data_IF_086402388663
#
_entry.id   IF_086402388663
#
_cell.length_a   1.000
_cell.length_b   1.000
_cell.length_c   1.000
_cell.angle_alpha   90.00
_cell.angle_beta   90.00
_cell.angle_gamma   90.00
#
_symmetry.space_group_name_H-M   'P 1'
#
loop_
_entity.id
_entity.type
_entity.pdbx_description
1 polymer ?
#
# COMPACT_ATOMS: atom_id res chain seq x y z
N UNK A 1 6.72 46.17 -0.11
CA UNK A 1 7.25 45.42 0.12
C UNK A 1 7.73 44.25 1.37
N UNK A 2 8.02 45.00 2.52
CA UNK A 2 7.63 43.06 3.92
C UNK A 2 6.85 42.71 3.79
N UNK A 3 5.88 42.96 3.58
CA UNK A 3 4.75 41.89 3.48
C UNK A 3 4.66 41.16 2.00
N UNK A 4 5.22 41.36 0.91
CA UNK A 4 5.62 40.17 -0.47
C UNK A 4 6.99 39.77 -0.15
N UNK A 5 7.92 40.17 0.65
CA UNK A 5 8.76 39.25 1.09
C UNK A 5 8.40 37.93 2.19
N UNK A 6 7.63 38.82 3.07
CA UNK A 6 7.59 37.25 4.09
C UNK A 6 6.57 36.46 3.10
N UNK A 7 5.03 36.89 2.46
CA UNK A 7 4.77 35.81 1.81
C UNK A 7 5.51 34.84 0.92
N UNK A 8 6.75 35.38 -0.02
CA UNK A 8 7.12 34.54 -0.50
C UNK A 8 7.95 33.74 0.32
N UNK A 9 8.72 34.19 1.29
CA UNK A 9 9.26 33.27 2.32
C UNK A 9 8.59 31.79 2.80
N UNK A 10 7.11 32.35 3.23
CA UNK A 10 6.06 31.62 3.34
C UNK A 10 6.05 30.53 2.74
N UNK A 11 5.83 30.96 1.61
CA UNK A 11 5.20 30.23 0.11
C UNK A 11 6.66 28.85 -0.48
N UNK A 12 7.71 29.31 -0.48
CA UNK A 12 9.13 29.24 -0.37
C UNK A 12 9.49 27.91 0.82
N UNK A 13 8.89 28.47 1.83
CA UNK A 13 9.07 27.23 3.01
C UNK A 13 8.19 26.16 2.42
N UNK A 14 6.66 26.45 2.39
CA UNK A 14 5.48 25.16 2.11
C UNK A 14 6.18 24.68 1.32
N UNK A 15 6.61 24.73 0.12
CA UNK A 15 7.14 24.18 -1.11
C UNK A 15 8.28 23.45 -0.89
N UNK A 16 9.25 24.02 0.08
CA UNK A 16 10.31 23.33 0.58
C UNK A 16 9.93 22.28 1.33
N UNK A 17 8.77 21.91 2.40
CA UNK A 17 8.22 21.64 3.08
C UNK A 17 7.75 20.28 2.48
N UNK A 18 6.83 20.69 1.28
CA UNK A 18 5.82 19.44 0.45
C UNK A 18 7.43 18.49 -0.35
N UNK A 19 8.39 19.05 -0.31
CA UNK A 19 9.20 18.63 -1.29
C UNK A 19 9.78 17.16 -0.70
N UNK A 20 9.76 16.25 -1.46
CA UNK A 20 10.05 14.82 -0.58
C UNK A 20 11.72 15.01 -0.60
N UNK A 21 12.10 14.27 0.45
CA UNK A 21 13.50 14.16 0.88
C UNK A 21 13.51 13.30 0.18
N UNK A 22 14.46 13.25 -0.98
CA UNK A 22 15.37 11.91 -2.08
C UNK A 22 16.50 12.08 -1.35
N UNK A 23 17.22 10.88 -0.66
CA UNK A 23 18.59 10.58 -0.33
C UNK A 23 19.07 10.71 -1.58
N UNK A 24 20.95 11.05 -1.36
CA UNK A 24 21.56 11.64 -2.96
C UNK A 24 22.07 10.46 -3.51
N UNK A 25 21.67 10.36 -4.97
CA UNK A 25 22.47 9.44 -5.93
C UNK A 25 20.50 8.41 -6.39
N UNK A 26 19.72 8.98 -5.26
CA UNK A 26 18.59 8.21 -6.23
C UNK A 26 17.45 9.36 -6.46
N UNK A 27 16.71 8.39 -7.13
CA UNK A 27 15.22 9.70 -7.94
C UNK A 27 14.52 9.17 -7.54
N UNK A 28 13.32 10.13 -7.31
CA UNK A 28 11.80 9.73 -6.75
C UNK A 28 11.64 9.42 -7.87
N UNK A 29 10.27 8.32 -7.08
CA UNK A 29 9.42 8.01 -8.32
C UNK A 29 8.72 9.05 -9.37
N UNK A 30 8.51 8.61 -10.53
CA UNK A 30 7.65 9.53 -11.08
C UNK A 30 6.21 9.39 -11.24
N UNK A 31 5.66 10.84 -10.91
CA UNK A 31 4.38 10.63 -10.78
C UNK A 31 3.39 12.66 -11.58
N UNK A 32 2.15 12.08 -10.97
CA UNK A 32 1.51 13.35 -11.89
C UNK A 32 1.77 14.77 -10.82
N UNK A 33 1.34 15.54 -11.19
CA UNK A 33 1.13 16.64 -11.10
C UNK A 33 -0.02 17.07 -9.99
N UNK A 34 -0.02 16.53 -8.58
CA UNK A 34 -1.30 16.73 -7.85
C UNK A 34 -1.66 17.86 -6.82
N UNK A 35 -2.53 18.31 -6.15
CA UNK A 35 -3.15 18.81 -5.89
C UNK A 35 -2.66 19.31 -3.95
N UNK A 36 -1.96 20.40 -3.94
CA UNK A 36 -1.49 21.15 -2.30
C UNK A 36 -2.32 20.04 -1.11
N UNK A 37 -3.28 19.87 -1.48
CA UNK A 37 -4.23 19.69 0.06
C UNK A 37 -4.62 18.06 -0.53
N UNK A 38 -5.41 17.42 -1.42
CA UNK A 38 -6.37 16.67 -1.86
C UNK A 38 -5.31 15.67 -2.88
N UNK A 39 -4.18 16.24 -3.32
CA UNK A 39 -3.33 15.03 -4.14
C UNK A 39 -4.26 15.20 -5.27
N UNK A 40 -4.45 13.94 -5.45
CA UNK A 40 -5.10 13.29 -6.86
C UNK A 40 -6.36 12.02 -6.44
N UNK A 41 -6.98 12.53 -4.74
CA UNK A 41 -8.31 11.89 -4.65
C UNK A 41 -9.22 12.30 -5.36
N UNK A 42 -9.41 13.35 -6.60
CA UNK A 42 -10.37 13.54 -7.55
C UNK A 42 -9.46 12.86 -8.68
N UNK A 43 -8.52 12.56 -9.12
CA UNK A 43 -7.85 11.80 -10.00
C UNK A 43 -8.63 10.25 -10.27
N UNK A 44 -8.36 9.37 -8.66
CA UNK A 44 -8.75 8.39 -8.57
C UNK A 44 -10.69 7.92 -8.89
N UNK A 45 -11.22 9.25 -8.25
CA UNK A 45 -13.05 9.25 -8.23
C UNK A 45 -13.25 7.71 -8.26
N UNK A 46 -14.07 6.92 -8.52
CA UNK A 46 -15.45 6.11 -8.01
C UNK A 46 -14.34 4.61 -8.25
N UNK A 47 -13.50 4.80 -9.31
CA UNK A 47 -12.87 3.64 -9.57
C UNK A 47 -11.32 4.23 -10.01
N UNK A 48 -10.87 3.36 -8.61
CA UNK A 48 -9.50 3.89 -8.70
C UNK A 48 -8.65 3.04 -9.75
N UNK A 49 -8.96 1.86 -9.49
CA UNK A 49 -8.11 1.02 -9.86
C UNK A 49 -7.95 0.87 -11.46
N UNK A 50 -9.02 1.69 -12.00
CA UNK A 50 -9.17 1.92 -13.80
C UNK A 50 -7.97 3.23 -13.72
N UNK A 51 -8.07 4.22 -12.84
CA UNK A 51 -7.46 5.91 -12.85
C UNK A 51 -6.08 5.68 -12.91
N UNK A 52 -5.82 4.12 -11.82
CA UNK A 52 -3.93 4.18 -11.35
C UNK A 52 -3.48 2.89 -12.95
N UNK A 53 -4.56 2.50 -13.57
CA UNK A 53 -3.71 1.33 -14.71
C UNK A 53 -3.39 2.36 -16.36
N UNK A 54 -4.39 3.63 -15.76
CA UNK A 54 -4.38 4.46 -17.02
C UNK A 54 -3.19 5.73 -16.49
N UNK A 55 -2.32 5.63 -15.51
CA UNK A 55 -1.41 6.53 -15.04
C UNK A 55 -0.49 5.79 -15.18
N UNK A 56 -0.19 4.26 -14.73
CA UNK A 56 0.90 3.47 -15.13
C UNK A 56 1.25 3.13 -16.15
N UNK A 57 0.16 3.26 -17.71
CA UNK A 57 -0.04 3.34 -18.54
C UNK A 57 1.44 4.75 -19.46
N UNK A 58 1.22 5.52 -18.63
CA UNK A 58 1.91 7.10 -19.21
C UNK A 58 3.17 6.79 -18.31
N UNK A 59 3.25 6.89 -16.74
CA UNK A 59 4.28 7.37 -15.94
C UNK A 59 5.10 6.15 -15.67
N UNK A 60 4.39 4.86 -15.91
CA UNK A 60 5.39 3.42 -15.98
C UNK A 60 4.77 2.37 -14.95
N UNK A 61 5.70 1.44 -14.37
CA UNK A 61 5.42 0.61 -13.23
C UNK A 61 5.10 0.89 -12.23
N UNK A 62 6.48 1.90 -12.10
CA UNK A 62 6.57 2.30 -10.61
C UNK A 62 6.56 4.03 -10.45
N UNK A 63 5.13 3.95 -9.65
CA UNK A 63 4.80 5.71 -9.94
C UNK A 63 4.36 5.91 -8.22
N UNK A 64 4.38 7.45 -8.33
CA UNK A 64 4.00 7.55 -6.80
C UNK A 64 2.65 8.72 -7.11
N UNK A 65 1.95 8.42 -6.45
CA UNK A 65 0.60 9.81 -6.45
C UNK A 65 0.84 9.96 -4.89
N UNK A 66 -0.50 10.95 -4.51
CA UNK A 66 -0.70 11.41 -3.47
C UNK A 66 -2.34 11.85 -2.67
N UNK A 67 -2.58 10.90 -2.04
CA UNK A 67 -3.93 11.15 -1.12
C UNK A 67 -4.18 11.88 0.06
N UNK A 68 -4.57 12.66 -0.45
CA UNK A 68 -4.49 13.83 0.63
C UNK A 68 -2.98 15.21 0.79
N UNK A 69 -2.37 14.20 2.10
CA UNK A 69 -1.09 14.66 2.25
C UNK A 69 -0.30 13.23 2.31
N UNK A 70 -1.20 12.24 2.36
CA UNK A 70 0.02 10.90 2.33
C UNK A 70 0.49 10.76 1.15
N UNK A 71 1.72 10.17 0.72
CA UNK A 71 2.28 9.71 -0.54
C UNK A 71 2.10 8.42 -0.68
N UNK A 72 1.45 7.65 -1.84
CA UNK A 72 1.23 7.05 -2.16
C UNK A 72 2.00 5.90 -3.55
N UNK A 73 3.30 4.86 -3.15
CA UNK A 73 3.86 4.66 -4.75
C UNK A 73 2.26 3.15 -5.34
N UNK A 74 2.65 3.32 -6.67
CA UNK A 74 1.76 2.06 -6.90
C UNK A 74 2.70 1.85 -8.05
N UNK A 75 2.08 0.65 -7.85
CA UNK A 75 3.29 -0.51 -8.74
C UNK A 75 2.54 -1.50 -9.98
N UNK A 76 2.98 -1.36 -10.80
CA UNK A 76 1.82 -2.18 -11.60
C UNK A 76 3.16 -2.88 -12.49
N UNK A 77 2.42 -3.95 -13.78
CA UNK A 77 3.64 -4.52 -14.21
C UNK A 77 4.25 -6.05 -13.69
N UNK A 78 3.89 -6.91 -14.46
CA UNK A 78 4.01 -8.40 -13.11
C UNK A 78 5.60 -8.80 -12.81
N UNK A 79 6.65 -8.15 -13.55
CA UNK A 79 7.92 -8.19 -13.08
C UNK A 79 8.41 -7.27 -11.97
N UNK A 80 7.77 -5.93 -12.22
CA UNK A 80 8.26 -5.09 -11.24
C UNK A 80 7.09 -5.98 -10.17
N UNK A 81 6.23 -6.26 -10.00
CA UNK A 81 5.73 -6.60 -8.64
C UNK A 81 6.14 -7.70 -8.27
N UNK A 82 6.62 -8.56 -9.11
CA UNK A 82 7.54 -9.66 -8.56
C UNK A 82 8.45 -9.35 -7.67
N UNK A 83 9.26 -8.37 -8.37
CA UNK A 83 10.57 -7.62 -7.74
C UNK A 83 9.83 -7.16 -6.47
N UNK A 84 9.15 -6.37 -6.21
CA UNK A 84 9.13 -5.98 -4.79
C UNK A 84 8.22 -6.98 -4.13
N UNK A 85 7.12 -7.56 -4.30
CA UNK A 85 6.56 -8.59 -3.55
C UNK A 85 7.54 -10.13 -3.38
N UNK A 86 8.30 -10.26 -4.24
CA UNK A 86 8.85 -11.77 -4.32
C UNK A 86 10.17 -11.44 -3.63
N UNK A 87 11.22 -11.06 -4.40
CA UNK A 87 12.66 -10.69 -4.28
C UNK A 87 13.02 -9.46 -3.46
N UNK A 88 11.24 -8.69 -3.06
CA UNK A 88 12.21 -7.80 -1.71
C UNK A 88 10.95 -8.09 -1.07
N UNK A 89 10.95 -8.86 -0.73
CA UNK A 89 9.51 -9.25 -0.18
C UNK A 89 9.20 -8.84 1.29
N UNK A 90 10.73 -9.00 2.19
CA UNK A 90 10.70 -8.38 3.53
C UNK A 90 10.69 -7.08 3.38
N UNK A 91 10.90 -6.04 2.72
CA UNK A 91 11.05 -4.55 2.76
C UNK A 91 9.34 -4.15 2.32
N UNK A 92 8.48 -5.28 1.68
CA UNK A 92 7.33 -4.75 1.46
C UNK A 92 6.02 -5.91 2.42
N UNK A 93 6.37 -6.27 2.59
CA UNK A 93 5.13 -7.18 3.52
C UNK A 93 4.42 -6.39 4.78
N UNK A 94 4.92 -4.87 4.93
CA UNK A 94 4.27 -4.39 5.73
C UNK A 94 2.99 -3.94 5.58
N UNK A 95 2.13 -3.50 6.11
CA UNK A 95 0.79 -2.49 6.12
C UNK A 95 0.71 -1.74 6.91
N UNK A 96 -0.42 -0.86 5.91
CA UNK A 96 -0.28 0.92 6.28
C UNK A 96 -1.10 0.83 7.75
N UNK A 97 -0.71 1.85 8.90
CA UNK A 97 -1.60 2.02 9.51
C UNK A 97 -3.01 3.30 9.17
N UNK A 98 -4.07 2.83 8.67
CA UNK A 98 -5.13 3.26 8.43
C UNK A 98 -6.22 3.08 9.55
N UNK A 99 -6.73 4.28 9.92
CA UNK A 99 -7.62 4.44 10.71
C UNK A 99 -9.25 2.86 10.18
N UNK A 100 -9.30 3.10 9.33
CA UNK A 100 -10.44 1.80 9.13
C UNK A 100 -10.26 0.11 9.42
N UNK A 101 -8.88 0.50 9.48
CA UNK A 101 -7.56 -1.66 9.98
C UNK A 101 -8.13 -0.97 11.57
N UNK A 102 -7.87 -0.23 12.37
CA UNK A 102 -8.24 -0.39 13.73
C UNK A 102 -9.53 -0.51 14.29
N UNK A 103 -10.46 -0.67 13.15
CA UNK A 103 -11.85 -0.86 13.67
C UNK A 103 -11.68 -2.41 13.14
N UNK A 104 -11.00 -3.50 12.35
CA UNK A 104 -11.60 -4.77 12.12
C UNK A 104 -10.84 -5.49 13.22
N UNK A 105 -11.41 -6.67 13.66
CA UNK A 105 -11.10 -7.08 15.18
C UNK A 105 -10.56 -6.67 15.96
N UNK A 106 -10.92 -5.40 16.97
CA UNK A 106 -10.69 -4.69 17.54
C UNK A 106 -8.99 -4.59 17.40
N UNK A 107 -8.57 -4.16 16.26
CA UNK A 107 -7.39 -3.93 15.65
C UNK A 107 -6.24 -4.96 15.57
N UNK A 108 -6.73 -6.34 16.09
CA UNK A 108 -5.86 -7.28 16.39
C UNK A 108 -5.66 -8.25 14.83
N UNK A 109 -6.23 -7.85 13.86
CA UNK A 109 -6.80 -8.56 12.62
C UNK A 109 -5.44 -9.07 12.36
N UNK A 110 -5.04 -10.09 11.63
CA UNK A 110 -3.85 -10.68 10.91
C UNK A 110 -3.87 -10.20 9.38
N UNK A 111 -5.14 -9.83 8.99
CA UNK A 111 -4.64 -9.36 8.08
C UNK A 111 -4.43 -7.63 7.57
N UNK A 112 -4.67 -6.94 8.85
CA UNK A 112 -5.00 -5.39 8.71
C UNK A 112 -3.23 -4.42 9.74
N UNK A 113 -3.61 -5.68 10.26
CA UNK A 113 -2.73 -5.13 11.51
C UNK A 113 -1.46 -4.62 11.07
N UNK A 114 -0.71 -3.67 11.35
CA UNK A 114 0.44 -2.89 11.28
C UNK A 114 1.53 -3.61 11.31
N UNK A 115 1.48 -4.74 12.30
CA UNK A 115 2.54 -5.65 12.81
C UNK A 115 2.72 -6.92 11.72
N UNK A 116 4.09 -7.06 11.26
CA UNK A 116 4.31 -7.28 10.10
C UNK A 116 5.87 -8.23 10.72
N UNK A 117 6.03 -8.30 11.59
CA UNK A 117 7.45 -9.13 12.54
C UNK A 117 7.12 -10.50 12.86
N UNK A 118 7.54 -11.15 13.84
CA UNK A 118 7.80 -12.84 13.87
C UNK A 118 5.97 -13.24 14.59
N UNK A 119 5.41 -12.06 14.99
CA UNK A 119 4.56 -12.81 15.36
C UNK A 119 3.09 -12.40 14.38
N UNK A 120 3.20 -12.10 13.56
CA UNK A 120 2.71 -12.09 12.18
C UNK A 120 2.76 -13.32 11.49
N UNK A 121 3.96 -13.80 11.64
CA UNK A 121 4.47 -14.81 10.64
C UNK A 121 4.05 -16.13 11.36
N UNK A 122 4.12 -15.92 12.87
CA UNK A 122 3.71 -17.23 13.43
C UNK A 122 2.32 -17.56 13.66
N UNK A 123 1.33 -16.10 13.98
CA UNK A 123 -0.39 -16.54 13.53
C UNK A 123 -0.68 -16.75 12.23
N UNK A 124 0.38 -16.50 10.74
CA UNK A 124 -0.33 -17.11 9.86
C UNK A 124 0.34 -18.65 9.46
N UNK A 125 1.10 -18.84 9.90
CA UNK A 125 1.92 -20.44 10.03
C UNK A 125 0.79 -20.64 10.53
N UNK A 126 0.35 -20.47 11.48
CA UNK A 126 -1.03 -21.34 13.01
C UNK A 126 -2.38 -21.53 11.81
N UNK A 127 -2.58 -20.66 11.06
CA UNK A 127 -3.75 -20.26 10.12
C UNK A 127 -4.05 -21.27 8.76
N UNK A 128 -2.76 -21.22 8.05
CA UNK A 128 -2.37 -21.70 7.41
C UNK A 128 -2.25 -23.35 7.52
N UNK A 129 -1.87 -23.29 8.46
CA UNK A 129 -1.99 -25.26 9.13
C UNK A 129 -2.95 -25.56 9.50
N UNK A 130 -4.00 -24.62 10.18
CA UNK A 130 -5.21 -25.59 10.45
C UNK A 130 -6.30 -25.31 8.94
N UNK A 131 -6.03 -24.23 8.46
CA UNK A 131 -6.62 -24.38 6.89
C UNK A 131 -6.42 -25.84 6.19
N UNK A 132 -4.74 -26.22 6.06
CA UNK A 132 -4.34 -27.09 5.44
C UNK A 132 -4.98 -28.87 6.01
N UNK A 133 -5.29 -28.53 7.38
CA UNK A 133 -5.57 -29.82 7.88
C UNK A 133 -7.11 -29.76 8.45
N UNK A 134 -8.02 -28.73 7.93
CA UNK A 134 -9.69 -28.82 7.94
C UNK A 134 -10.18 -28.99 6.36
N UNK A 135 -9.28 -28.50 5.59
CA UNK A 135 -10.01 -28.44 3.95
C UNK A 135 -9.35 -29.28 3.00
N UNK A 136 -7.99 -29.72 3.37
CA UNK A 136 -6.92 -30.30 1.97
C UNK A 136 -6.74 -31.86 2.47
N UNK A 137 -6.26 -31.74 3.79
CA UNK A 137 -6.33 -33.05 4.45
C UNK A 137 -7.66 -34.51 4.59
N UNK A 138 -7.68 -35.13 3.16
CA UNK A 138 -8.82 -36.28 3.34
C UNK A 138 -8.32 -36.73 4.46
N UNK A 139 -9.55 -37.22 5.37
CA UNK A 139 -9.65 -37.91 6.63
C UNK A 139 -9.19 -39.54 6.19
N UNK A 140 -8.45 -39.99 6.08
CA UNK A 140 -7.86 -41.36 6.29
C UNK A 140 -8.74 -42.67 6.30
N UNK A 141 -9.99 -41.78 7.64
CA UNK A 141 -10.88 -42.84 8.02
C UNK A 141 -12.35 -42.46 7.71
N UNK A 142 -12.45 -41.28 6.89
CA UNK A 142 -14.31 -40.87 6.85
C UNK A 142 -14.36 -41.58 5.20
N UNK A 143 -15.62 -42.33 5.79
CA UNK A 143 -16.56 -42.99 4.65
C UNK A 143 -17.59 -42.12 4.50
N UNK A 144 -17.33 -40.84 4.75
CA UNK A 144 -18.58 -40.00 4.69
C UNK A 144 -18.39 -39.01 3.81
N UNK A 145 -19.12 -38.89 2.31
CA UNK A 145 -19.68 -37.77 1.65
C UNK A 145 -20.39 -36.54 2.49
N UNK A 146 -19.85 -35.99 2.73
CA UNK A 146 -20.80 -34.73 2.76
C UNK A 146 -20.95 -34.47 1.67
N UNK A 147 -22.00 -34.20 0.72
CA UNK A 147 -22.15 -33.34 -0.29
C UNK A 147 -22.55 -32.38 0.58
N UNK A 148 -22.17 -31.33 -0.16
CA UNK A 148 -23.21 -29.84 0.61
C UNK A 148 -23.69 -29.91 -0.64
N UNK A 149 -25.59 -30.15 -0.55
CA UNK A 149 -26.51 -29.20 -0.86
C UNK A 149 -26.69 -28.02 0.10
#
# INVERSE_FOLDING_TARGET
>A
LLLASAIFCLIFWVVRAWQSRVPKGLKSPPGPWGWPLLGHVLTLGKSPHVALSRLSQRYGDVLQIRIGCTPVLVLSGLDTIRQALVRQGDDFKGRPDFYSFTLVSDGQSMTFNPDSGPVWAARRRLAQNALKSFSIASDPASSSSCYLE
#
